data_IF_031128713804
#
_entry.id   IF_031128713804
#
_cell.length_a   1.000
_cell.length_b   1.000
_cell.length_c   1.000
_cell.angle_alpha   90.00
_cell.angle_beta   90.00
_cell.angle_gamma   90.00
#
_symmetry.space_group_name_H-M   'P 1'
#
loop_
_entity.id
_entity.type
_entity.pdbx_description
1 polymer ?
#
# COMPACT_ATOMS: atom_id res chain seq x y z
N UNK A 1 -6.75 -27.97 -10.66
CA UNK A 1 -6.86 -27.23 -9.44
C UNK A 1 -6.11 -25.61 -9.75
N UNK A 2 -7.00 -24.82 -9.40
CA UNK A 2 -6.16 -23.48 -9.73
C UNK A 2 -5.42 -22.92 -9.27
N UNK A 3 -4.44 -22.22 -8.99
CA UNK A 3 -3.88 -21.73 -8.16
C UNK A 3 -4.35 -20.72 -7.89
N UNK A 4 -4.44 -20.71 -6.65
CA UNK A 4 -5.37 -19.52 -5.76
C UNK A 4 -4.24 -18.27 -6.60
N UNK A 5 -4.62 -17.29 -6.03
CA UNK A 5 -3.67 -15.83 -6.76
C UNK A 5 -3.14 -15.67 -5.06
N UNK A 6 -2.54 -16.22 -4.72
CA UNK A 6 -1.84 -16.14 -3.05
C UNK A 6 -1.53 -14.42 -3.06
N UNK A 7 -1.61 -13.31 -4.12
CA UNK A 7 -1.15 -12.21 -4.04
C UNK A 7 -2.12 -11.05 -4.80
N UNK A 8 -1.18 -10.09 -4.56
CA UNK A 8 -2.04 -9.36 -5.20
C UNK A 8 -1.44 -7.99 -5.07
N UNK A 9 -1.94 -7.32 -6.82
CA UNK A 9 -1.04 -6.23 -6.46
C UNK A 9 -1.40 -4.76 -6.80
N UNK A 10 -2.03 -4.22 -5.15
CA UNK A 10 -2.63 -2.98 -5.63
C UNK A 10 -2.36 -1.80 -6.54
N UNK A 11 -3.18 -1.10 -7.14
CA UNK A 11 -2.75 -0.41 -8.08
C UNK A 11 -2.36 1.11 -7.32
N UNK A 12 -0.81 1.63 -7.60
CA UNK A 12 -0.60 3.08 -7.44
C UNK A 12 -0.15 4.38 -8.06
N UNK A 13 -0.21 5.29 -7.21
CA UNK A 13 0.12 6.63 -7.85
C UNK A 13 0.85 7.42 -6.92
N UNK A 14 2.05 7.73 -7.79
CA UNK A 14 3.32 8.58 -7.12
C UNK A 14 3.54 9.77 -8.07
N UNK A 15 3.63 10.92 -6.78
CA UNK A 15 3.25 12.33 -7.04
C UNK A 15 4.23 13.02 -6.57
N UNK A 16 5.26 13.25 -7.36
CA UNK A 16 6.25 14.18 -6.82
C UNK A 16 6.07 15.90 -7.06
N UNK A 17 5.98 16.30 -5.81
CA UNK A 17 6.00 17.65 -5.95
C UNK A 17 6.94 18.31 -4.92
N UNK A 18 7.53 19.42 -5.13
CA UNK A 18 9.17 19.93 -5.02
C UNK A 18 8.93 19.80 -2.80
N UNK A 19 7.47 20.11 -2.56
CA UNK A 19 8.14 19.69 -1.28
C UNK A 19 7.33 18.62 0.00
N UNK A 20 7.23 17.46 -1.04
CA UNK A 20 6.50 16.73 -0.68
C UNK A 20 6.16 15.88 -1.58
N UNK A 21 6.74 13.81 -1.42
CA UNK A 21 6.80 12.78 -2.46
C UNK A 21 5.43 12.11 -1.80
N UNK A 22 4.45 11.92 -2.29
CA UNK A 22 3.13 10.79 -2.00
C UNK A 22 2.93 9.95 -2.91
N UNK A 23 2.67 8.58 -1.86
CA UNK A 23 2.37 7.42 -2.41
C UNK A 23 1.20 7.30 -2.21
N UNK A 24 0.01 7.38 -3.39
CA UNK A 24 -1.31 6.56 -3.08
C UNK A 24 -1.67 5.20 -3.30
N UNK A 25 -2.26 4.43 -2.90
CA UNK A 25 -2.59 3.09 -2.69
C UNK A 25 -3.67 2.67 -2.84
N UNK A 26 -4.27 1.63 -3.77
CA UNK A 26 -6.09 1.70 -3.74
C UNK A 26 -6.06 0.52 -2.70
N UNK A 27 -6.57 0.59 -1.98
CA UNK A 27 -6.89 -0.62 -0.79
C UNK A 27 -8.21 -0.40 -0.69
N UNK A 28 -9.43 -1.17 -1.56
CA UNK A 28 -10.77 -0.89 -1.02
C UNK A 28 -11.25 -1.91 0.29
N UNK A 29 -12.36 -1.51 1.16
CA UNK A 29 -12.29 -2.57 2.10
C UNK A 29 -11.28 -3.17 2.99
N UNK A 30 -10.43 -2.21 2.82
CA UNK A 30 -8.99 -2.24 4.11
C UNK A 30 -9.21 -1.09 5.38
N UNK A 31 -8.46 -1.95 6.44
CA UNK A 31 -8.94 -0.96 7.77
C UNK A 31 -6.92 -0.51 7.81
N UNK A 32 -6.64 0.65 8.17
CA UNK A 32 -5.30 1.04 8.31
C UNK A 32 -4.99 -0.53 9.54
N UNK A 33 -5.15 -1.06 10.59
CA UNK A 33 -4.43 -1.37 10.87
C UNK A 33 -4.05 -3.24 10.06
N UNK A 34 -4.89 -3.31 8.99
CA UNK A 34 -4.38 -4.30 8.32
C UNK A 34 -3.44 -4.11 7.64
N UNK A 35 -3.05 -2.63 7.33
CA UNK A 35 -1.91 -2.28 6.43
C UNK A 35 -0.03 -1.83 7.50
N UNK A 36 0.08 -2.98 7.07
CA UNK A 36 1.85 -2.65 8.10
C UNK A 36 3.17 -2.07 7.02
N UNK A 37 3.43 -0.83 7.95
CA UNK A 37 4.20 -0.49 7.00
C UNK A 37 6.07 -0.46 7.31
N UNK A 38 7.11 -0.66 6.79
CA UNK A 38 8.47 -0.93 7.23
C UNK A 38 9.37 -0.29 6.33
N UNK A 39 10.39 0.21 6.98
CA UNK A 39 11.46 0.84 6.26
C UNK A 39 12.50 -0.03 6.06
N UNK A 40 13.54 0.09 4.74
CA UNK A 40 14.71 -0.39 5.12
C UNK A 40 15.32 0.28 4.08
N UNK A 41 16.45 1.84 5.11
CA UNK A 41 17.06 2.24 4.57
C UNK A 41 16.11 2.93 3.73
N UNK A 42 16.52 3.53 2.09
CA UNK A 42 15.66 4.46 1.93
C UNK A 42 14.23 3.46 0.44
N UNK A 43 13.91 2.58 1.37
CA UNK A 43 12.83 1.69 0.99
C UNK A 43 12.38 1.51 2.13
N UNK A 44 10.44 2.15 1.51
CA UNK A 44 9.47 2.12 2.51
C UNK A 44 8.57 0.76 2.08
N UNK A 45 8.05 -0.65 2.83
CA UNK A 45 7.57 -1.30 2.41
C UNK A 45 6.39 -1.53 2.92
N UNK A 46 5.54 -2.11 1.90
CA UNK A 46 3.85 -1.66 2.58
C UNK A 46 3.42 -3.55 2.11
N UNK A 47 3.13 -3.65 3.31
CA UNK A 47 2.58 -4.77 3.69
C UNK A 47 1.02 -5.47 4.03
N UNK A 48 0.09 -6.50 3.10
CA UNK A 48 -0.67 -6.73 4.41
C UNK A 48 -2.13 -7.74 3.24
N UNK A 49 -3.03 -7.79 3.80
CA UNK A 49 -3.34 -9.19 2.89
C UNK A 49 -4.70 -9.15 2.82
N UNK A 50 -5.40 -8.87 1.64
CA UNK A 50 -7.16 -8.25 1.36
C UNK A 50 -7.64 -9.83 0.85
N UNK A 51 -9.02 -9.48 2.42
CA UNK A 51 -9.62 -10.75 2.15
C UNK A 51 -10.89 -10.20 1.42
N UNK A 52 -11.48 -11.40 0.95
CA UNK A 52 -12.71 -11.40 0.21
C UNK A 52 -13.96 -10.76 1.12
N UNK A 53 -14.05 -11.20 2.40
CA UNK A 53 -15.02 -11.04 2.82
C UNK A 53 -16.15 -12.29 2.76
N UNK A 54 -15.76 -13.10 1.59
CA UNK A 54 -16.68 -14.32 1.69
C UNK A 54 -16.72 -15.62 2.85
N UNK A 55 -17.53 -15.96 2.92
CA UNK A 55 -17.31 -17.37 3.80
C UNK A 55 -16.68 -18.60 2.90
N UNK A 56 -15.89 -19.23 3.73
CA UNK A 56 -14.97 -20.46 3.06
C UNK A 56 -16.44 -21.17 2.51
N UNK A 57 -17.75 -21.01 3.08
CA UNK A 57 -18.54 -21.89 2.01
C UNK A 57 -19.03 -21.42 0.83
N UNK A 58 -19.52 -19.99 1.07
CA UNK A 58 -19.49 -19.27 0.09
C UNK A 58 -18.97 -19.31 -1.48
N UNK A 59 -17.29 -19.41 -1.00
CA UNK A 59 -16.55 -19.64 -2.00
C UNK A 59 -16.29 -21.18 -2.62
N UNK A 60 -16.50 -21.93 -1.74
CA UNK A 60 -16.92 -23.27 -2.49
C UNK A 60 -17.79 -23.68 -3.17
N UNK A 61 -18.87 -23.20 -3.13
CA UNK A 61 -20.02 -23.66 -3.41
C UNK A 61 -21.16 -22.68 -4.14
N UNK A 62 -20.91 -21.72 -3.84
CA UNK A 62 -22.01 -20.42 -4.20
C UNK A 62 -21.47 -19.61 -5.20
N UNK A 63 -20.31 -19.30 -5.45
CA UNK A 63 -19.25 -17.97 -6.09
C UNK A 63 -19.75 -18.38 -7.58
N UNK A 64 -20.51 -17.46 -8.36
CA UNK A 64 -20.74 -17.44 -9.85
C UNK A 64 -19.95 -16.67 -10.54
N UNK A 65 -19.61 -15.44 -9.72
CA UNK A 65 -18.15 -14.48 -10.13
C UNK A 65 -17.30 -13.99 -9.25
N UNK A 66 -15.85 -14.13 -9.73
CA UNK A 66 -15.28 -13.30 -8.53
C UNK A 66 -13.94 -13.19 -9.35
N UNK A 67 -14.25 -11.57 -9.54
CA UNK A 67 -13.57 -10.53 -10.66
C UNK A 67 -12.48 -9.57 -9.59
N UNK A 68 -13.09 -9.45 -7.99
CA UNK A 68 -12.23 -8.75 -7.08
C UNK A 68 -10.62 -9.50 -6.85
N UNK A 69 -9.75 -8.50 -7.23
CA UNK A 69 -8.49 -9.29 -6.63
C UNK A 69 -8.32 -9.11 -4.83
N UNK A 70 -7.80 -10.15 -4.43
CA UNK A 70 -7.06 -10.00 -3.06
C UNK A 70 -6.25 -11.00 -3.26
N UNK A 71 -5.63 -11.34 -1.39
CA UNK A 71 -4.61 -12.14 -1.17
C UNK A 71 -3.48 -11.25 -0.73
N UNK A 72 -2.48 -11.63 -0.67
CA UNK A 72 -1.20 -10.94 0.40
C UNK A 72 -0.40 -9.72 -0.84
N UNK A 73 -0.13 -9.32 -0.42
CA UNK A 73 0.54 -8.38 -1.13
C UNK A 73 1.37 -7.35 -0.66
N UNK A 74 3.27 -7.39 -1.56
CA UNK A 74 4.10 -6.85 -0.57
C UNK A 74 4.32 -5.48 -1.82
N UNK A 75 4.59 -4.38 -1.18
CA UNK A 75 4.84 -3.32 -2.34
C UNK A 75 6.13 -2.74 -1.84
N UNK A 76 6.61 -2.07 -2.53
CA UNK A 76 8.13 -1.38 -2.27
C UNK A 76 8.49 -0.42 -2.95
N UNK A 77 8.78 0.60 -2.58
CA UNK A 77 8.67 1.96 -2.65
C UNK A 77 10.00 2.78 -2.40
N UNK A 78 10.84 2.81 -3.56
CA UNK A 78 12.06 4.00 -3.09
C UNK A 78 12.05 5.28 -3.34
N UNK A 79 12.28 5.58 -1.98
CA UNK A 79 11.99 6.74 -1.76
C UNK A 79 13.38 7.91 -2.00
N UNK A 80 13.34 9.03 -3.15
CA UNK A 80 14.40 9.47 -3.76
C UNK A 80 15.34 10.04 -2.63
N UNK A 81 16.49 10.52 -2.68
CA UNK A 81 17.24 11.24 -1.98
C UNK A 81 16.60 12.86 -1.59
N UNK A 82 16.22 13.62 -2.45
CA UNK A 82 15.60 14.61 -1.80
C UNK A 82 14.49 14.55 -0.34
N UNK A 83 13.94 13.72 -0.50
CA UNK A 83 12.89 13.81 0.48
C UNK A 83 13.58 12.66 1.48
N UNK A 84 12.26 12.68 2.79
CA UNK A 84 13.43 12.01 4.22
C UNK A 84 12.49 10.85 4.15
N UNK A 85 13.52 9.86 4.44
CA UNK A 85 13.46 8.39 4.43
C UNK A 85 12.36 7.95 5.33
N UNK A 86 11.38 8.52 6.01
CA UNK A 86 10.59 8.47 6.97
C UNK A 86 9.61 8.98 6.55
N UNK A 87 8.21 8.29 6.40
CA UNK A 87 7.08 9.06 6.00
C UNK A 87 6.72 10.00 7.21
N UNK A 88 6.28 11.24 6.85
CA UNK A 88 5.76 12.54 7.72
C UNK A 88 3.96 11.67 8.46
N UNK A 89 3.35 11.27 7.14
CA UNK A 89 1.93 11.07 7.61
C UNK A 89 1.71 9.82 6.87
N UNK A 90 0.51 9.33 7.21
CA UNK A 90 -0.20 7.83 6.69
C UNK A 90 -1.55 7.86 6.95
N UNK A 91 -2.37 7.86 5.87
CA UNK A 91 -3.63 7.93 6.47
C UNK A 91 -4.72 6.93 5.24
N UNK A 92 -5.75 6.64 5.78
CA UNK A 92 -6.60 5.19 4.90
C UNK A 92 -7.83 5.65 4.90
N UNK A 93 -8.09 6.53 3.62
CA UNK A 93 -9.26 6.80 3.64
C UNK A 93 -9.89 6.51 2.24
N UNK A 94 -11.61 6.31 2.81
CA UNK A 94 -11.91 6.10 1.64
C UNK A 94 -11.75 4.70 0.46
N UNK A 95 -10.76 4.02 1.48
CA UNK A 95 -10.08 3.34 0.24
C UNK A 95 -8.58 3.32 -0.10
N UNK A 96 -8.25 4.39 0.31
CA UNK A 96 -7.17 4.91 -0.48
C UNK A 96 -5.96 5.25 1.06
N UNK A 97 -4.74 4.33 0.81
CA UNK A 97 -3.99 4.46 1.59
C UNK A 97 -2.79 6.16 0.72
N UNK A 98 -2.75 6.62 1.87
CA UNK A 98 -1.67 8.19 1.05
C UNK A 98 -0.65 8.11 2.17
N UNK A 99 0.26 8.00 1.51
CA UNK A 99 1.53 8.25 2.43
C UNK A 99 2.45 9.47 2.42
N UNK A 100 2.88 10.36 3.53
CA UNK A 100 3.43 11.31 2.22
C UNK A 100 5.01 11.69 3.14
N UNK A 101 5.96 11.88 2.53
CA UNK A 101 7.18 12.14 2.82
C UNK A 101 7.63 13.52 2.73
N UNK A 102 8.21 14.32 3.41
CA UNK A 102 8.36 15.51 3.38
C UNK A 102 9.78 15.73 2.81
N UNK A 103 10.01 17.03 2.17
CA UNK A 103 11.28 17.08 1.66
C UNK A 103 12.17 17.13 2.82
N UNK A 104 13.50 16.75 1.97
CA UNK A 104 14.58 16.74 3.50
C UNK A 104 15.54 18.05 2.81
N UNK A 105 15.30 18.99 3.93
CA UNK A 105 15.81 20.18 3.99
C UNK A 105 17.03 20.29 5.29
N UNK A 106 17.96 19.25 5.29
CA UNK A 106 19.09 19.41 6.15
C UNK A 106 20.00 19.73 5.23
N UNK A 107 19.97 20.86 4.23
CA UNK A 107 21.08 21.58 3.57
C UNK A 107 21.07 22.37 4.90
N UNK A 108 21.36 22.35 5.43
CA UNK A 108 21.35 23.04 5.66
C UNK A 108 22.08 23.99 6.18
N UNK A 109 22.26 24.11 6.11
CA UNK A 109 22.86 24.89 6.31
C UNK A 109 23.52 25.35 6.94
N UNK A 110 23.87 25.04 6.29
CA UNK A 110 24.83 25.76 7.18
C UNK A 110 25.12 25.85 7.35
#
# INVERSE_FOLDING_TARGET
MLARPDSYLPPADIVREPDAYLVYIDLPGMTRDQVKLSRQNVVTIVKGTRESGLTDREIATSVTRQERKMGDFTMTFRIPEEYQRKWDSVDLENGVLRIRYLKDNDEVEG
#
